data_IF_465877809153
#
_entry.id   IF_465877809153
#
_cell.length_a   1.000
_cell.length_b   1.000
_cell.length_c   1.000
_cell.angle_alpha   90.00
_cell.angle_beta   90.00
_cell.angle_gamma   90.00
#
_symmetry.space_group_name_H-M   'P 1'
#
loop_
_entity.id
_entity.type
_entity.pdbx_description
1 polymer ?
#
# COMPACT_ATOMS: atom_id res chain seq x y z
N UNK A 1 -34.26 21.65 -1.74
CA UNK A 1 -33.93 21.22 -0.48
C UNK A 1 -32.44 20.83 -0.89
N UNK A 2 -31.82 21.39 0.35
CA UNK A 2 -30.30 21.04 0.97
C UNK A 2 -29.68 20.00 1.16
N UNK A 3 -29.63 18.76 0.00
CA UNK A 3 -28.85 17.78 0.69
C UNK A 3 -27.92 18.55 1.31
N UNK A 4 -27.41 18.34 2.65
CA UNK A 4 -25.96 18.05 2.85
C UNK A 4 -24.71 16.96 2.64
N UNK A 5 -23.45 17.71 1.86
CA UNK A 5 -22.42 17.05 1.60
C UNK A 5 -22.36 15.56 2.76
N UNK A 6 -22.92 14.01 2.33
CA UNK A 6 -22.68 13.53 2.40
C UNK A 6 -21.27 13.45 3.10
N UNK A 7 -20.46 13.21 3.99
CA UNK A 7 -19.24 13.54 4.41
C UNK A 7 -18.61 12.20 4.25
N UNK A 8 -17.87 12.41 3.37
CA UNK A 8 -17.19 10.95 2.25
C UNK A 8 -16.16 10.45 3.57
N UNK A 9 -16.54 9.40 4.57
CA UNK A 9 -15.63 8.97 5.73
C UNK A 9 -14.28 8.45 4.88
N UNK A 10 -13.79 9.14 4.09
CA UNK A 10 -12.23 8.81 3.88
C UNK A 10 -11.45 8.50 4.57
N UNK A 11 -10.89 6.95 5.08
CA UNK A 11 -9.18 7.01 6.26
C UNK A 11 -8.90 6.23 5.63
N UNK A 12 -7.38 5.47 6.17
CA UNK A 12 -6.41 4.41 6.31
C UNK A 12 -7.10 3.55 7.21
N UNK A 13 -6.86 2.58 7.04
CA UNK A 13 -6.87 1.05 7.72
C UNK A 13 -5.69 0.63 7.87
N UNK A 14 -5.37 -0.92 8.41
CA UNK A 14 -4.21 -1.24 8.26
C UNK A 14 -4.52 -3.07 8.55
N UNK A 15 -4.60 -3.69 6.89
CA UNK A 15 -4.23 -4.94 7.20
C UNK A 15 -3.32 -5.97 7.39
N UNK A 16 -3.43 -7.00 8.31
CA UNK A 16 -2.00 -8.08 8.62
C UNK A 16 -2.40 -9.44 7.75
N UNK A 17 -3.74 -9.89 7.75
CA UNK A 17 -3.87 -11.27 7.61
C UNK A 17 -3.43 -11.25 6.27
N UNK A 18 -2.49 -12.71 5.85
CA UNK A 18 -1.80 -12.56 4.45
C UNK A 18 -2.92 -13.09 3.46
N UNK A 19 -4.05 -13.42 3.83
CA UNK A 19 -5.22 -13.68 3.13
C UNK A 19 -5.65 -13.01 2.36
N UNK A 20 -6.43 -12.17 3.42
CA UNK A 20 -6.96 -10.46 3.26
C UNK A 20 -5.92 -10.24 2.25
N UNK A 21 -4.73 -9.83 3.03
CA UNK A 21 -3.25 -9.06 2.08
C UNK A 21 -3.62 -9.45 0.42
N UNK A 22 -3.49 -11.25 0.59
CA UNK A 22 -3.65 -11.49 -0.93
C UNK A 22 -4.71 -10.74 -1.88
N UNK A 23 -5.68 -10.99 -1.29
CA UNK A 23 -7.06 -10.06 -1.99
C UNK A 23 -7.27 -9.12 -2.53
N UNK A 24 -6.65 -8.19 -1.48
CA UNK A 24 -6.35 -7.02 -1.49
C UNK A 24 -5.03 -6.47 -2.67
N UNK A 25 -4.16 -7.56 -2.61
CA UNK A 25 -3.24 -7.32 -3.54
C UNK A 25 -4.11 -7.51 -5.31
N UNK A 26 -4.89 -8.79 -5.55
CA UNK A 26 -4.80 -9.18 -6.79
C UNK A 26 -5.96 -8.26 -7.05
N UNK A 27 -7.17 -7.18 -6.80
CA UNK A 27 -7.75 -6.28 -6.62
C UNK A 27 -6.98 -4.96 -6.91
N UNK A 28 -5.80 -4.54 -6.28
CA UNK A 28 -5.55 -3.15 -7.06
C UNK A 28 -4.04 -3.44 -7.77
N UNK A 29 -3.46 -4.26 -7.55
CA UNK A 29 -2.27 -4.67 -8.85
C UNK A 29 -2.62 -4.66 -9.59
N UNK A 30 -2.15 -3.60 -10.58
CA UNK A 30 -1.81 -3.53 -12.23
C UNK A 30 -1.59 -4.09 -13.59
N UNK A 31 -0.54 -5.37 -12.35
CA UNK A 31 -0.23 -6.64 -13.36
C UNK A 31 0.53 -6.29 -14.18
N UNK A 32 1.21 -5.47 -14.13
CA UNK A 32 2.20 -4.74 -15.59
C UNK A 32 3.71 -5.24 -15.39
N UNK A 33 3.99 -5.58 -14.09
CA UNK A 33 5.08 -5.72 -13.96
C UNK A 33 5.68 -7.33 -13.15
N UNK A 34 6.69 -8.07 -13.02
CA UNK A 34 6.90 -8.98 -12.32
C UNK A 34 6.96 -8.90 -10.99
N UNK A 35 7.20 -7.63 -10.50
CA UNK A 35 7.09 -6.97 -8.93
C UNK A 35 5.73 -7.00 -8.35
N UNK A 36 4.72 -6.48 -9.12
CA UNK A 36 3.10 -6.48 -9.14
C UNK A 36 2.10 -7.83 -9.67
N UNK A 37 3.29 -9.27 -9.36
CA UNK A 37 2.44 -10.58 -9.16
C UNK A 37 2.73 -10.86 -7.51
N UNK A 38 1.64 -11.41 -7.54
CA UNK A 38 1.23 -11.88 -5.59
C UNK A 38 2.48 -12.82 -5.62
N UNK A 39 2.22 -13.87 -6.57
CA UNK A 39 3.28 -14.88 -6.22
C UNK A 39 4.96 -14.65 -6.43
N UNK A 40 5.31 -13.76 -6.91
CA UNK A 40 6.89 -13.08 -6.92
C UNK A 40 6.85 -12.34 -5.72
N UNK A 41 6.46 -11.57 -5.31
CA UNK A 41 6.77 -10.29 -4.00
C UNK A 41 6.26 -11.60 -2.78
N UNK A 42 5.50 -12.56 -3.39
CA UNK A 42 5.52 -13.25 -1.69
C UNK A 42 6.21 -14.23 -1.43
N UNK A 43 7.28 -14.81 -2.67
CA UNK A 43 8.34 -15.56 -3.01
C UNK A 43 9.17 -15.25 -1.52
N UNK A 44 9.34 -14.04 -1.62
CA UNK A 44 10.38 -13.43 -0.56
C UNK A 44 9.87 -13.34 0.90
N UNK A 45 8.58 -13.74 1.32
CA UNK A 45 7.72 -13.11 2.33
C UNK A 45 8.08 -14.95 3.29
N UNK A 46 8.75 -14.64 4.52
CA UNK A 46 9.42 -15.49 5.45
C UNK A 46 8.34 -14.86 6.95
N UNK A 47 7.48 -15.81 7.24
CA UNK A 47 6.42 -15.25 8.83
C UNK A 47 6.92 -15.01 9.67
N UNK A 48 8.47 -15.83 9.87
CA UNK A 48 8.98 -15.25 11.37
C UNK A 48 9.76 -14.23 11.07
N UNK A 49 10.59 -13.67 9.87
CA UNK A 49 11.24 -12.25 9.93
C UNK A 49 10.19 -11.41 9.11
N UNK A 50 9.13 -11.42 8.79
CA UNK A 50 8.04 -10.11 8.62
C UNK A 50 6.41 -10.49 8.75
N UNK A 51 5.72 -9.57 8.71
CA UNK A 51 4.84 -8.82 9.27
C UNK A 51 3.75 -8.82 8.23
N UNK A 52 2.77 -8.95 7.43
CA UNK A 52 1.86 -7.80 6.52
C UNK A 52 1.55 -6.74 7.38
N UNK A 53 1.65 -5.53 6.35
CA UNK A 53 1.30 -4.17 6.79
C UNK A 53 0.37 -3.53 6.14
N UNK A 54 -0.42 -4.03 4.80
CA UNK A 54 -0.91 -3.19 4.55
C UNK A 54 -2.14 -1.72 4.78
N UNK A 55 -1.58 -1.55 4.28
CA UNK A 55 -2.61 0.52 4.31
C UNK A 55 -3.26 0.52 3.33
N UNK A 56 -4.60 0.41 3.40
CA UNK A 56 -6.11 0.47 2.47
C UNK A 56 -6.35 1.62 2.87
N UNK A 57 -6.75 2.06 1.70
CA UNK A 57 -7.40 3.46 1.61
C UNK A 57 -8.95 3.23 1.87
N UNK A 58 -9.40 3.40 2.63
CA UNK A 58 -11.33 3.07 2.45
C UNK A 58 -12.23 4.88 2.56
N UNK A 59 -12.51 4.21 1.34
CA UNK A 59 -13.97 5.36 0.89
C UNK A 59 -15.28 4.83 1.20
N UNK A 60 -16.34 5.23 2.24
CA UNK A 60 -17.50 4.80 2.26
C UNK A 60 -17.36 3.29 2.65
N UNK A 61 -16.84 2.65 3.47
CA UNK A 61 -16.76 1.54 3.69
C UNK A 61 -15.73 0.72 2.72
N UNK A 62 -15.63 0.99 1.66
CA UNK A 62 -15.30 -0.29 0.41
C UNK A 62 -13.35 0.32 -0.23
N UNK A 63 -12.64 -0.51 -0.01
CA UNK A 63 -11.37 0.03 -0.53
C UNK A 63 -11.03 0.43 -1.89
N UNK A 64 -10.65 1.94 -1.84
CA UNK A 64 -10.81 1.98 -3.28
C UNK A 64 -8.90 2.81 -3.34
N UNK A 65 -7.66 1.84 -2.67
CA UNK A 65 -6.77 2.16 -2.80
C UNK A 65 -5.92 1.74 -1.87
N UNK A 66 -4.31 0.96 -2.29
CA UNK A 66 -3.56 0.26 -1.27
C UNK A 66 -2.18 0.81 -1.38
N UNK A 67 -1.75 0.37 0.10
CA UNK A 67 0.17 0.53 -0.11
C UNK A 67 0.31 -0.70 0.65
N UNK A 68 1.04 -1.51 -0.58
CA UNK A 68 1.19 -3.05 0.46
C UNK A 68 2.73 -2.78 0.70
N UNK A 69 2.93 -2.79 2.29
CA UNK A 69 4.02 -3.10 3.00
C UNK A 69 3.63 -4.43 3.88
N UNK A 70 5.20 -4.50 4.34
CA UNK A 70 5.46 -5.94 5.32
C UNK A 70 6.18 -4.58 6.70
N UNK A 71 6.48 -5.22 7.51
CA UNK A 71 7.14 -4.84 8.68
C UNK A 71 8.31 -5.56 8.94
N UNK A 72 9.90 -5.81 9.16
CA UNK A 72 10.91 -6.45 9.35
C UNK A 72 10.72 -6.52 10.77
N UNK A 73 10.43 -7.83 11.25
CA UNK A 73 10.48 -8.02 12.50
C UNK A 73 11.60 -7.76 13.26
N UNK A 74 13.14 -7.99 12.97
CA UNK A 74 13.73 -7.23 13.61
C UNK A 74 14.49 -5.91 13.64
N UNK A 75 14.21 -5.02 12.79
CA UNK A 75 14.56 -4.11 12.87
C UNK A 75 13.29 -2.94 13.18
N UNK A 76 12.27 -3.28 12.89
CA UNK A 76 10.94 -2.35 12.84
C UNK A 76 10.51 -1.31 11.84
N UNK A 77 11.57 -1.90 10.55
CA UNK A 77 11.03 -1.07 9.54
C UNK A 77 10.03 -1.83 8.50
N UNK A 78 9.26 -0.59 8.13
CA UNK A 78 8.40 -1.16 7.39
C UNK A 78 8.65 -0.48 5.50
N UNK A 79 8.51 -1.35 4.88
CA UNK A 79 8.95 -1.83 3.17
C UNK A 79 7.75 -1.76 2.41
N UNK A 80 7.94 -1.81 1.54
CA UNK A 80 7.13 -2.29 0.62
C UNK A 80 7.14 -4.15 0.65
N UNK A 81 5.78 -4.45 0.50
CA UNK A 81 5.53 -6.20 0.56
C UNK A 81 6.25 -6.69 -0.61
N UNK A 82 7.34 -7.44 -0.66
CA UNK A 82 8.21 -7.78 -1.78
C UNK A 82 9.90 -7.53 -1.42
N UNK A 83 10.33 -6.64 -0.29
CA UNK A 83 11.41 -5.89 0.07
C UNK A 83 11.90 -5.04 -0.33
N UNK A 84 13.21 -5.11 -0.42
CA UNK A 84 14.15 -4.06 -1.15
C UNK A 84 14.24 -4.68 -2.16
N UNK A 85 14.11 -5.14 -2.83
CA UNK A 85 14.51 -5.96 -4.57
C UNK A 85 13.43 -5.52 -5.37
N UNK A 86 12.05 -4.69 -5.00
CA UNK A 86 11.40 -4.33 -5.80
C UNK A 86 11.73 -3.09 -6.52
N UNK A 87 11.75 -3.08 -7.49
CA UNK A 87 12.04 -1.30 -8.56
C UNK A 87 11.08 -0.88 -9.39
N UNK A 88 11.39 0.42 -9.52
CA UNK A 88 10.17 1.16 -10.65
C UNK A 88 8.87 0.51 -9.48
N UNK A 89 8.97 0.87 -7.78
CA UNK A 89 7.17 1.24 -7.22
C UNK A 89 6.09 1.93 -7.72
N UNK A 90 5.31 1.54 -8.17
CA UNK A 90 3.82 2.81 -8.08
C UNK A 90 3.07 2.54 -6.95
N UNK A 91 2.35 3.52 -6.23
CA UNK A 91 1.21 3.46 -5.51
C UNK A 91 -0.22 3.27 -6.02
N UNK A 92 -0.86 2.09 -5.32
CA UNK A 92 -1.81 1.41 -5.70
C UNK A 92 -3.33 1.99 -5.48
N UNK A 93 -3.24 4.01 -5.66
CA UNK A 93 -3.86 4.65 -4.82
C UNK A 93 -4.23 5.94 -5.59
N UNK A 94 -5.62 6.59 -5.62
CA UNK A 94 -5.49 8.20 -6.34
C UNK A 94 -4.76 9.54 -5.61
N UNK A 95 -4.05 9.81 -6.53
CA UNK A 95 -2.75 10.98 -6.01
C UNK A 95 -3.53 11.81 -4.81
N UNK A 96 -4.76 12.32 -5.03
CA UNK A 96 -5.19 12.98 -3.96
C UNK A 96 -5.49 12.22 -2.45
N UNK A 97 -5.39 11.00 -2.55
CA UNK A 97 -5.24 10.53 -1.16
C UNK A 97 -3.96 10.25 -0.53
N UNK A 98 -2.96 11.04 -1.18
CA UNK A 98 -1.77 10.46 -0.78
C UNK A 98 -0.94 11.45 0.83
N UNK A 99 -1.54 12.81 1.17
CA UNK A 99 -1.51 13.71 1.74
C UNK A 99 -2.09 12.60 3.23
N UNK A 100 -3.03 11.86 3.42
CA UNK A 100 -3.88 11.11 4.02
C UNK A 100 -2.95 9.96 4.43
N UNK A 101 -2.66 8.90 2.83
CA UNK A 101 -2.02 8.08 3.43
C UNK A 101 0.00 8.00 4.00
N UNK A 102 0.14 9.49 3.21
CA UNK A 102 1.59 9.48 3.88
C UNK A 102 1.58 9.95 5.44
N UNK A 103 0.64 10.97 6.31
CA UNK A 103 0.45 10.90 7.33
C UNK A 103 -0.03 9.31 8.18
N UNK A 104 -0.76 8.67 7.38
CA UNK A 104 -0.82 7.34 8.11
C UNK A 104 0.39 6.48 8.06
N UNK A 105 1.55 6.70 7.46
CA UNK A 105 2.94 5.69 7.42
C UNK A 105 2.77 5.81 8.98
N UNK A 106 3.29 4.37 9.09
CA UNK A 106 4.01 3.76 10.48
C UNK A 106 5.51 4.60 10.63
N UNK A 107 6.03 4.96 12.36
CA UNK A 107 7.33 5.47 11.89
C UNK A 107 7.64 3.97 11.76
N UNK A 108 9.36 4.92 10.77
CA UNK A 108 10.37 3.75 10.25
C UNK A 108 9.69 2.82 9.11
N UNK A 109 8.80 3.70 8.14
CA UNK A 109 8.60 3.54 7.13
C UNK A 109 9.98 3.87 6.13
N UNK A 110 10.59 3.22 4.99
CA UNK A 110 11.35 3.36 4.29
C UNK A 110 10.54 2.95 2.53
N UNK A 111 10.30 3.74 1.76
CA UNK A 111 10.02 3.53 0.43
C UNK A 111 11.16 3.74 -0.34
N UNK A 112 11.37 2.64 -0.78
CA UNK A 112 12.36 2.47 -1.75
C UNK A 112 12.25 2.68 -3.48
N UNK A 113 12.89 3.03 -3.86
CA UNK A 113 12.79 2.93 -5.87
C UNK A 113 11.21 3.09 -6.26
N UNK A 114 10.63 4.49 -5.97
CA UNK A 114 9.67 5.49 -6.31
C UNK A 114 9.94 5.39 -7.74
N UNK A 115 8.94 4.93 -8.62
CA UNK A 115 9.18 5.33 -10.35
C UNK A 115 9.10 6.68 -10.19
N UNK A 116 9.44 7.37 -11.20
CA UNK A 116 9.48 9.11 -11.71
C UNK A 116 8.38 9.57 -12.56
N UNK A 117 7.86 8.33 -12.96
CA UNK A 117 6.58 8.99 -13.61
C UNK A 117 5.45 8.96 -12.49
N UNK A 118 5.30 8.04 -10.90
CA UNK A 118 4.69 8.44 -10.09
C UNK A 118 5.15 9.78 -9.00
N UNK A 119 6.40 9.62 -9.17
CA UNK A 119 6.85 11.21 -8.03
C UNK A 119 6.55 12.19 -9.20
N UNK A 120 6.34 12.46 -10.34
CA UNK A 120 5.73 13.73 -10.90
C UNK A 120 4.05 13.24 -10.84
N UNK A 121 3.69 12.28 -10.51
CA UNK A 121 2.04 12.36 -10.52
C UNK A 121 1.29 13.06 -9.12
N UNK A 122 2.53 12.55 -8.15
CA UNK A 122 2.49 13.13 -7.07
C UNK A 122 3.00 15.00 -6.39
N UNK A 123 3.65 14.95 -7.34
CA UNK A 123 4.02 16.54 -6.96
C UNK A 123 3.88 17.53 -8.00
N UNK A 124 3.43 17.06 -8.91
CA UNK A 124 3.14 17.87 -10.22
C UNK A 124 1.37 18.92 -9.88
#
# INVERSE_FOLDING_TARGET
>A
MNSKPTEVLLRVVVEKDIAVCKELWEQFSPKNTLWELWGTAFAHYDGILFEPYFLVVMEAGKPVGLLPLWTEKQTGYHLFFGGEYMEDCLFWFAAEHFPLVFSSLPPKTALFDINHVEAERLFA
#
